data_IF_777678699629
#
_entry.id   IF_777678699629
#
_cell.length_a   1.000
_cell.length_b   1.000
_cell.length_c   1.000
_cell.angle_alpha   90.00
_cell.angle_beta   90.00
_cell.angle_gamma   90.00
#
_symmetry.space_group_name_H-M   'P 1'
#
loop_
_entity.id
_entity.type
_entity.pdbx_description
1 polymer ?
#
# COMPACT_ATOMS: atom_id res chain seq x y z
N UNK A 1 2.73 -9.36 -4.91
CA UNK A 1 2.47 -8.63 -3.67
C UNK A 1 1.55 -7.58 -3.98
N UNK A 2 1.28 -6.77 -5.16
CA UNK A 2 0.62 -5.92 -5.83
C UNK A 2 -0.51 -6.47 -6.23
N UNK A 3 -0.76 -7.56 -7.14
CA UNK A 3 -1.83 -8.04 -7.23
C UNK A 3 -2.84 -8.29 -6.16
N UNK A 4 -2.59 -8.74 -4.62
CA UNK A 4 -3.19 -9.47 -4.07
C UNK A 4 -3.47 -8.20 -2.80
N UNK A 5 -2.64 -7.08 -2.84
CA UNK A 5 -3.53 -5.73 -2.14
C UNK A 5 -4.10 -5.09 -2.94
N UNK A 6 -4.29 -5.18 -4.37
CA UNK A 6 -5.88 -4.66 -4.99
C UNK A 6 -6.69 -5.58 -5.05
N UNK A 7 -6.64 -7.18 -5.10
CA UNK A 7 -8.25 -8.19 -4.79
C UNK A 7 -8.27 -8.29 -3.52
N UNK A 8 -7.55 -7.92 -2.19
CA UNK A 8 -8.07 -7.58 -0.58
C UNK A 8 -8.76 -5.93 -0.64
N UNK A 9 -8.43 -4.92 -1.86
CA UNK A 9 -8.87 -4.08 -1.38
C UNK A 9 -10.23 -4.00 -2.12
N UNK A 10 -10.40 -4.60 -2.88
CA UNK A 10 -11.49 -4.68 -3.65
C UNK A 10 -12.68 -5.25 -3.07
N UNK A 11 -12.00 -6.22 -2.46
CA UNK A 11 -12.97 -7.41 -1.81
C UNK A 11 -13.31 -6.38 -0.58
N UNK A 12 -13.01 -5.93 0.22
CA UNK A 12 -13.08 -5.01 1.65
C UNK A 12 -13.79 -3.99 1.19
N UNK A 13 -13.62 -3.22 -0.10
CA UNK A 13 -13.80 -1.44 -0.15
C UNK A 13 -14.44 -1.09 -1.32
N UNK A 14 -14.79 -2.10 -2.19
CA UNK A 14 -15.06 -1.29 -3.81
C UNK A 14 -16.87 -1.50 -2.95
N UNK A 15 -17.39 -0.36 -3.88
CA UNK A 15 -18.81 -0.51 -3.76
C UNK A 15 -19.44 0.05 -5.07
N UNK A 16 -20.31 -0.08 -5.40
CA UNK A 16 -21.28 0.54 -7.18
C UNK A 16 -20.96 2.30 -6.73
N UNK A 17 -21.09 2.68 -5.85
CA UNK A 17 -20.92 4.20 -5.63
C UNK A 17 -19.37 4.71 -5.79
N UNK A 18 -18.69 4.09 -5.27
CA UNK A 18 -17.26 4.14 -5.07
C UNK A 18 -16.29 3.01 -5.80
N UNK A 19 -16.22 2.71 -6.83
CA UNK A 19 -15.57 1.57 -7.13
C UNK A 19 -14.05 1.71 -7.05
N UNK A 20 -13.04 0.63 -6.93
CA UNK A 20 -11.83 0.82 -7.37
C UNK A 20 -11.42 0.40 -8.66
N UNK A 21 -10.61 1.51 -9.17
CA UNK A 21 -10.26 1.36 -10.90
C UNK A 21 -9.25 0.34 -10.82
N UNK A 22 -9.59 -0.68 -12.12
CA UNK A 22 -9.11 -2.25 -12.04
C UNK A 22 -7.62 -2.03 -12.49
N UNK A 23 -6.93 -3.57 -11.85
CA UNK A 23 -5.68 -3.67 -11.71
C UNK A 23 -5.01 -3.06 -12.75
N UNK A 24 -4.94 -3.33 -14.04
CA UNK A 24 -4.46 -3.09 -15.03
C UNK A 24 -4.42 -1.43 -16.02
N UNK A 25 -4.93 -0.25 -15.17
CA UNK A 25 -5.38 0.41 -15.22
C UNK A 25 -4.49 1.51 -14.61
N UNK A 26 -3.94 0.90 -13.74
CA UNK A 26 -2.46 1.68 -12.85
C UNK A 26 -1.52 2.60 -14.00
N UNK A 27 -0.72 3.23 -13.42
CA UNK A 27 0.53 3.64 -13.50
C UNK A 27 1.85 2.81 -13.22
N UNK A 28 2.22 1.93 -14.05
CA UNK A 28 3.13 1.17 -13.70
C UNK A 28 4.25 1.95 -13.47
N UNK A 29 4.84 2.77 -13.91
CA UNK A 29 5.97 3.40 -13.34
C UNK A 29 5.93 4.39 -11.72
N UNK A 30 4.76 4.64 -11.54
CA UNK A 30 4.18 5.34 -10.21
C UNK A 30 4.16 4.39 -9.02
N UNK A 31 3.40 3.30 -9.32
CA UNK A 31 3.26 2.19 -8.37
C UNK A 31 4.49 1.51 -8.21
N UNK A 32 5.88 1.13 -9.24
CA UNK A 32 6.67 0.55 -8.65
C UNK A 32 7.45 1.29 -8.19
N UNK A 33 7.61 2.86 -7.89
CA UNK A 33 8.09 3.99 -7.87
C UNK A 33 8.05 4.08 -6.35
N UNK A 34 6.69 3.85 -5.82
CA UNK A 34 5.66 3.91 -4.29
C UNK A 34 6.32 2.21 -3.79
N UNK A 35 6.33 1.71 -4.36
CA UNK A 35 6.57 -0.58 -3.99
C UNK A 35 7.91 -0.29 -3.64
N UNK A 36 9.35 0.75 -4.12
CA UNK A 36 10.26 0.44 -4.20
C UNK A 36 11.13 1.44 -2.62
N UNK A 37 10.13 2.03 -2.06
CA UNK A 37 10.66 3.46 -1.13
C UNK A 37 10.75 2.34 0.14
N UNK A 38 10.07 1.08 0.92
CA UNK A 38 10.34 0.42 1.57
C UNK A 38 11.50 0.00 1.38
N UNK A 39 12.52 -0.18 0.62
CA UNK A 39 13.79 -0.85 -0.07
C UNK A 39 14.75 0.18 0.01
N UNK A 40 14.55 1.74 -0.21
CA UNK A 40 15.61 2.54 -0.63
C UNK A 40 16.60 3.08 0.63
N UNK A 41 17.78 3.22 -0.06
CA UNK A 41 19.26 3.37 1.17
C UNK A 41 19.61 4.37 0.47
N UNK A 42 19.85 5.22 1.35
CA UNK A 42 21.30 6.36 1.46
C UNK A 42 22.35 5.73 2.39
N UNK A 43 23.71 6.07 1.86
CA UNK A 43 24.73 5.72 2.13
C UNK A 43 25.17 4.34 2.93
N UNK A 44 24.27 3.53 2.39
CA UNK A 44 24.56 2.16 3.05
C UNK A 44 24.14 1.26 3.94
N UNK A 45 22.93 2.47 3.96
CA UNK A 45 21.71 2.37 5.18
C UNK A 45 20.69 2.33 4.69
N UNK A 46 19.66 1.41 5.25
CA UNK A 46 18.19 1.62 4.83
C UNK A 46 17.12 2.81 5.55
N UNK A 47 16.62 3.73 4.55
CA UNK A 47 16.10 4.84 5.04
C UNK A 47 14.77 4.40 6.01
N UNK A 48 14.35 3.50 6.21
CA UNK A 48 13.02 2.66 6.93
C UNK A 48 13.91 1.73 7.38
N UNK A 49 14.22 1.94 9.10
CA UNK A 49 15.51 0.31 8.99
C UNK A 49 14.79 -0.39 9.63
N UNK A 50 12.90 0.05 10.14
CA UNK A 50 12.35 -0.92 11.00
C UNK A 50 10.99 -1.47 10.14
N UNK A 51 10.26 -2.41 10.41
CA UNK A 51 9.21 -2.85 9.60
C UNK A 51 7.63 -1.80 9.75
N UNK A 52 8.03 -1.31 10.91
CA UNK A 52 7.21 -0.17 10.87
C UNK A 52 7.12 0.93 9.97
N UNK A 53 8.50 1.41 10.14
CA UNK A 53 9.09 2.17 8.96
C UNK A 53 8.65 2.13 7.65
N UNK A 54 8.93 0.57 7.47
CA UNK A 54 8.68 0.37 5.89
C UNK A 54 7.34 0.16 5.46
N UNK A 55 6.26 -0.24 6.50
CA UNK A 55 4.55 -0.47 6.40
C UNK A 55 4.24 1.38 6.68
N UNK A 56 4.55 2.05 7.11
CA UNK A 56 4.13 3.68 7.19
C UNK A 56 4.38 4.37 5.63
N UNK A 57 5.60 4.32 5.28
CA UNK A 57 6.32 4.51 4.07
C UNK A 57 5.42 3.96 2.77
N UNK A 58 5.92 2.83 2.86
CA UNK A 58 4.79 1.94 1.58
C UNK A 58 2.55 2.20 1.71
N UNK A 59 2.24 2.83 2.54
CA UNK A 59 1.14 3.48 2.41
C UNK A 59 1.15 4.75 2.44
N UNK A 60 2.04 5.92 2.98
CA UNK A 60 1.81 6.98 2.41
C UNK A 60 2.69 6.91 1.19
N UNK A 61 3.21 6.38 0.44
CA UNK A 61 3.61 6.04 -0.92
C UNK A 61 2.73 5.75 -1.80
N UNK A 62 1.96 4.65 -1.59
CA UNK A 62 0.55 4.31 -2.24
C UNK A 62 -0.08 5.21 -2.21
N UNK A 63 -0.26 6.05 -1.03
CA UNK A 63 -1.84 6.78 -1.55
C UNK A 63 -1.19 7.93 -2.32
N UNK A 64 -0.27 8.56 -1.98
CA UNK A 64 0.23 9.72 -2.71
C UNK A 64 1.03 9.20 -4.19
N UNK A 65 1.02 8.11 -4.75
CA UNK A 65 1.70 8.03 -6.19
C UNK A 65 0.50 8.35 -7.00
N UNK A 66 -0.86 8.34 -6.76
CA UNK A 66 -1.63 8.20 -7.85
C UNK A 66 -1.93 7.66 -8.22
N UNK A 67 -1.20 6.33 -8.44
CA UNK A 67 -1.23 5.29 -9.70
C UNK A 67 -2.32 5.05 -10.22
N UNK A 68 -3.38 4.96 -9.46
CA UNK A 68 -4.55 4.59 -9.97
C UNK A 68 -5.68 5.76 -10.20
N UNK A 69 -6.50 5.38 -10.91
CA UNK A 69 -7.81 6.38 -11.21
C UNK A 69 -8.68 6.68 -10.23
N UNK A 70 -9.18 5.93 -9.37
CA UNK A 70 -9.99 5.91 -8.56
C UNK A 70 -9.16 4.65 -6.81
N UNK A 71 -9.60 4.68 -5.99
CA UNK A 71 -8.77 3.84 -4.52
C UNK A 71 -7.53 3.71 -4.33
N UNK A 72 -6.92 4.48 -4.59
CA UNK A 72 -5.00 4.96 -3.72
C UNK A 72 -5.88 4.41 -2.41
N UNK A 73 -6.36 5.45 -1.75
CA UNK A 73 -6.31 5.49 -0.51
C UNK A 73 -6.52 3.81 -0.11
N UNK A 74 -7.84 3.05 -0.33
CA UNK A 74 -8.38 1.79 -0.21
C UNK A 74 -7.21 0.87 -0.40
N UNK A 75 -6.58 0.80 -1.50
CA UNK A 75 -5.55 0.12 -1.78
C UNK A 75 -3.97 0.46 -0.71
N UNK A 76 -4.05 1.62 -0.54
CA UNK A 76 -2.88 1.46 -0.19
C UNK A 76 -2.91 1.10 1.59
N UNK A 77 -4.21 1.38 2.36
CA UNK A 77 -4.98 0.56 3.17
C UNK A 77 -4.63 -1.08 3.38
N UNK A 78 -5.35 -1.43 1.87
CA UNK A 78 -4.95 -2.89 1.80
C UNK A 78 -3.49 -3.71 2.15
N UNK A 79 -2.41 -2.71 1.51
CA UNK A 79 -1.00 -2.88 1.26
C UNK A 79 -0.40 -2.61 2.55
N UNK A 80 -1.07 -2.04 3.33
CA UNK A 80 -0.41 -1.83 4.77
C UNK A 80 -0.44 -2.78 5.59
N UNK A 81 -2.21 -3.43 5.33
CA UNK A 81 -2.60 -4.50 6.01
C UNK A 81 -2.32 -5.81 5.89
N UNK A 82 -1.73 -6.00 4.53
CA UNK A 82 -1.01 -6.90 3.94
C UNK A 82 0.38 -7.37 4.50
N UNK A 83 1.04 -5.95 4.41
CA UNK A 83 2.45 -5.37 4.57
C UNK A 83 2.75 -6.03 6.02
N UNK A 84 2.08 -5.81 7.14
CA UNK A 84 1.99 -5.89 8.56
C UNK A 84 1.87 -7.43 8.85
N UNK A 85 0.38 -7.83 8.18
CA UNK A 85 0.54 -9.22 8.46
C UNK A 85 1.54 -10.53 7.98
N UNK A 86 2.05 -9.83 6.98
CA UNK A 86 3.15 -11.14 6.28
C UNK A 86 4.75 -10.85 6.93
N UNK A 87 4.52 -9.91 8.11
CA UNK A 87 5.28 -9.36 9.00
C UNK A 87 5.00 -9.58 10.67
N UNK A 88 4.07 -10.80 10.38
CA UNK A 88 3.50 -10.99 11.69
C UNK A 88 2.98 -9.61 12.87
N UNK A 89 2.81 -8.67 12.33
CA UNK A 89 2.15 -7.31 13.13
C UNK A 89 0.63 -7.24 12.84
N UNK A 90 0.16 -6.75 13.76
CA UNK A 90 -1.42 -6.34 13.18
C UNK A 90 -1.43 -4.97 14.03
N UNK A 91 -2.35 -4.15 13.48
CA UNK A 91 -2.66 -2.81 13.55
C UNK A 91 -4.20 -3.07 14.69
N UNK A 92 -3.97 -2.62 15.94
CA UNK A 92 -4.84 -2.05 16.60
C UNK A 92 -5.56 -0.60 16.98
N UNK A 93 -7.03 -0.66 16.27
CA UNK A 93 -7.24 0.71 16.37
C UNK A 93 -8.05 0.92 17.45
N UNK A 94 -7.91 0.46 18.75
CA UNK A 94 -8.59 1.36 19.80
C UNK A 94 -9.66 0.92 19.72
N UNK A 95 -10.59 -0.03 20.21
CA UNK A 95 -12.17 0.18 20.57
C UNK A 95 -11.91 1.38 21.31
N UNK A 96 -12.67 2.27 20.80
CA UNK A 96 -13.39 3.06 21.66
C UNK A 96 -15.18 3.10 21.06
#
# INVERSE_FOLDING_TARGET
MEKMCHRLAVAVFDTKDDPIALFQEHSEEKLDAALNLPRQTFDGKDLYPTIVNKAAILFYAINKAHAFQNGNKRISTASLMVFLYINEMWLDAGKN
#
